data_IF_312512479289
#
_entry.id   IF_312512479289
#
_cell.length_a   1.000
_cell.length_b   1.000
_cell.length_c   1.000
_cell.angle_alpha   90.00
_cell.angle_beta   90.00
_cell.angle_gamma   90.00
#
_symmetry.space_group_name_H-M   'P 1'
#
loop_
_entity.id
_entity.type
_entity.pdbx_description
1 polymer ?
#
# COMPACT_ATOMS: atom_id res chain seq x y z
N UNK A 1 -21.26 12.52 -21.95
CA UNK A 1 -21.53 11.84 -21.73
C UNK A 1 -20.79 10.09 -20.80
N UNK A 2 -19.83 9.88 -21.66
CA UNK A 2 -18.57 8.86 -21.00
C UNK A 2 -17.57 9.55 -19.95
N UNK A 3 -17.48 10.94 -19.84
CA UNK A 3 -16.25 11.64 -18.64
C UNK A 3 -17.34 11.12 -17.32
N UNK A 4 -18.50 12.13 -17.08
CA UNK A 4 -19.11 11.73 -16.23
C UNK A 4 -19.90 10.40 -15.81
N UNK A 5 -20.08 9.46 -16.69
CA UNK A 5 -19.96 7.91 -15.84
C UNK A 5 -18.92 7.24 -15.52
N UNK A 6 -17.44 7.66 -16.05
CA UNK A 6 -16.69 7.15 -15.50
C UNK A 6 -16.05 7.88 -14.41
N UNK A 7 -16.53 9.20 -13.93
CA UNK A 7 -16.12 9.60 -12.72
C UNK A 7 -16.88 9.64 -11.87
N UNK A 8 -18.47 9.09 -11.97
CA UNK A 8 -19.36 8.44 -11.07
C UNK A 8 -18.87 7.04 -10.16
N UNK A 9 -18.49 6.22 -11.61
CA UNK A 9 -18.23 4.53 -11.22
C UNK A 9 -16.82 5.55 -9.73
N UNK A 10 -16.05 5.75 -10.44
CA UNK A 10 -14.61 6.35 -9.42
C UNK A 10 -14.84 6.47 -8.17
N UNK A 11 -15.58 7.07 -8.07
CA UNK A 11 -16.29 7.63 -7.11
C UNK A 11 -16.88 6.37 -6.07
N UNK A 12 -17.76 5.70 -6.38
CA UNK A 12 -18.77 4.79 -6.15
C UNK A 12 -17.37 3.37 -5.81
N UNK A 13 -16.44 2.93 -6.38
CA UNK A 13 -15.49 2.12 -6.41
C UNK A 13 -14.37 2.76 -4.80
N UNK A 14 -14.49 4.14 -5.17
CA UNK A 14 -13.49 4.56 -3.77
C UNK A 14 -14.43 4.75 -2.14
N UNK A 15 -15.44 4.81 -2.54
CA UNK A 15 -16.37 4.22 -1.16
C UNK A 15 -16.48 2.92 -0.87
N UNK A 16 -16.68 2.20 -1.73
CA UNK A 16 -16.81 0.49 -1.74
C UNK A 16 -15.40 0.09 -1.20
N UNK A 17 -14.63 0.61 -1.78
CA UNK A 17 -12.86 0.39 -0.90
C UNK A 17 -12.52 0.93 -0.16
N UNK A 18 -13.30 1.98 0.53
CA UNK A 18 -12.83 2.51 2.18
C UNK A 18 -13.51 2.25 2.90
N UNK A 19 -14.97 1.36 2.66
CA UNK A 19 -15.97 0.71 3.71
C UNK A 19 -14.92 -0.28 3.93
N UNK A 20 -15.01 -1.56 3.07
CA UNK A 20 -13.93 -2.50 2.97
C UNK A 20 -12.83 -2.50 3.73
N UNK A 21 -12.02 -1.01 3.56
CA UNK A 21 -11.23 -1.14 4.39
C UNK A 21 -11.51 -0.55 6.21
N UNK A 22 -12.49 -0.12 6.32
CA UNK A 22 -12.55 0.27 7.12
C UNK A 22 -13.30 -1.67 8.14
N UNK A 23 -14.06 -2.12 7.24
CA UNK A 23 -14.59 -3.57 8.16
C UNK A 23 -13.25 -4.02 8.14
N UNK A 24 -11.99 -4.56 7.24
CA UNK A 24 -11.21 -5.33 7.55
C UNK A 24 -10.40 -5.38 8.96
N UNK A 25 -10.27 -3.88 9.04
CA UNK A 25 -9.52 -3.24 10.07
C UNK A 25 -9.77 -3.71 11.83
N UNK A 26 -11.26 -4.03 11.66
CA UNK A 26 -11.71 -4.10 13.04
C UNK A 26 -11.72 -6.07 13.29
N UNK A 27 -11.47 -6.58 12.26
CA UNK A 27 -10.70 -7.79 12.58
C UNK A 27 -9.34 -8.28 13.61
N UNK A 28 -8.54 -9.22 13.81
CA UNK A 28 -7.95 -9.05 14.15
C UNK A 28 -6.84 -9.56 13.23
N UNK A 29 -5.37 -8.89 13.25
CA UNK A 29 -4.35 -8.78 12.30
C UNK A 29 -3.83 -10.69 12.61
N UNK A 30 -3.89 -11.32 11.59
CA UNK A 30 -3.18 -12.15 10.89
C UNK A 30 -1.84 -12.19 10.36
N UNK A 31 -0.97 -13.37 10.41
CA UNK A 31 0.09 -12.93 9.54
C UNK A 31 -0.02 -13.10 8.02
N UNK A 32 -0.94 -13.84 7.97
CA UNK A 32 -1.99 -14.21 6.24
C UNK A 32 -1.97 -12.40 5.65
N UNK A 33 -2.71 -12.02 6.65
CA UNK A 33 -3.34 -10.83 6.17
C UNK A 33 -1.70 -9.73 5.67
N UNK A 34 -1.43 -9.84 6.45
CA UNK A 34 -0.18 -8.47 6.39
C UNK A 34 0.92 -9.16 5.43
N UNK A 35 0.90 -10.30 5.13
CA UNK A 35 1.72 -10.84 3.76
C UNK A 35 1.08 -10.61 2.23
N UNK A 36 -0.20 -10.83 2.45
CA UNK A 36 -1.35 -10.73 1.15
C UNK A 36 -1.38 -9.88 0.27
N UNK A 37 -1.11 -8.58 0.34
CA UNK A 37 -1.53 -7.54 -0.21
C UNK A 37 0.35 -7.51 -1.67
N UNK A 38 1.24 -7.69 -0.92
CA UNK A 38 2.79 -7.52 -1.80
C UNK A 38 2.22 -8.90 -2.68
N UNK A 39 1.59 -9.75 -2.41
CA UNK A 39 1.66 -11.12 -3.43
C UNK A 39 0.72 -10.81 -4.19
N UNK A 40 -0.78 -10.41 -4.11
CA UNK A 40 -1.28 -9.85 -5.00
C UNK A 40 -1.11 -8.93 -5.79
N UNK A 41 0.03 -7.77 -5.35
CA UNK A 41 0.64 -6.66 -6.27
C UNK A 41 1.70 -7.39 -7.30
N UNK A 42 2.49 -8.47 -6.68
CA UNK A 42 3.04 -9.02 -7.86
C UNK A 42 2.89 -9.50 -9.13
N UNK A 43 1.49 -9.68 -8.89
CA UNK A 43 0.32 -10.20 -10.22
C UNK A 43 0.57 -9.55 -11.10
N UNK A 44 0.30 -7.62 -10.51
CA UNK A 44 0.34 -6.67 -11.39
C UNK A 44 1.51 -6.34 -12.13
N UNK A 45 2.58 -7.07 -11.51
CA UNK A 45 4.21 -7.00 -13.02
C UNK A 45 3.98 -7.56 -14.58
N UNK A 46 3.04 -8.27 -14.15
CA UNK A 46 2.82 -9.01 -16.09
C UNK A 46 2.35 -7.97 -17.15
N UNK A 47 1.82 -6.73 -16.36
CA UNK A 47 1.93 -5.66 -17.35
C UNK A 47 3.09 -5.63 -18.13
N UNK A 48 4.09 -5.66 -17.71
CA UNK A 48 5.67 -4.81 -18.24
C UNK A 48 5.67 -6.41 -19.65
N UNK A 49 5.04 -7.14 -19.43
CA UNK A 49 5.18 -8.09 -20.63
C UNK A 49 4.98 -6.82 -21.93
N UNK A 50 4.28 -6.25 -21.80
CA UNK A 50 3.67 -5.37 -22.65
C UNK A 50 4.69 -3.83 -23.05
N UNK A 51 5.26 -3.62 -24.34
CA UNK A 51 6.21 -2.70 -24.17
C UNK A 51 5.11 -1.08 -23.88
N UNK A 52 3.93 -1.14 -23.92
CA UNK A 52 3.35 -0.04 -23.55
C UNK A 52 3.98 0.81 -22.26
N UNK A 53 4.14 -0.57 -21.19
CA UNK A 53 3.94 -0.28 -19.96
C UNK A 53 5.93 -0.16 -19.80
N UNK A 54 6.82 -0.65 -20.57
CA UNK A 54 8.41 -0.30 -20.16
C UNK A 54 8.63 0.99 -19.73
N UNK A 55 9.62 0.88 -18.75
CA UNK A 55 9.96 2.53 -18.21
C UNK A 55 11.43 2.21 -18.41
N UNK A 56 11.94 3.64 -18.73
CA UNK A 56 13.69 3.36 -18.67
C UNK A 56 14.15 3.46 -17.18
N UNK A 57 15.50 2.90 -17.07
CA UNK A 57 15.97 2.27 -15.99
C UNK A 57 16.15 3.52 -15.36
N UNK A 58 16.59 4.93 -15.12
CA UNK A 58 16.27 5.68 -14.72
C UNK A 58 14.60 6.21 -13.83
N UNK A 59 13.89 6.02 -14.38
CA UNK A 59 12.58 6.09 -14.39
C UNK A 59 11.92 4.82 -13.10
N UNK A 60 12.82 4.09 -13.89
CA UNK A 60 12.42 2.56 -12.85
C UNK A 60 13.12 2.95 -11.35
N UNK A 61 14.41 3.31 -11.39
CA UNK A 61 15.38 3.90 -10.01
C UNK A 61 15.05 4.53 -9.36
N UNK A 62 14.32 5.93 -9.88
CA UNK A 62 13.46 7.14 -9.09
C UNK A 62 12.33 6.66 -8.59
N UNK A 63 11.23 6.05 -9.30
CA UNK A 63 10.06 5.55 -8.58
C UNK A 63 10.44 4.35 -7.50
N UNK A 64 10.85 3.38 -7.56
CA UNK A 64 11.44 2.41 -6.52
C UNK A 64 11.66 3.36 -5.31
N UNK A 65 12.56 3.79 -5.79
CA UNK A 65 13.84 4.99 -4.64
C UNK A 65 12.83 5.42 -3.62
N UNK A 66 11.74 6.45 -4.58
CA UNK A 66 10.53 7.12 -3.97
C UNK A 66 9.51 6.41 -3.38
N UNK A 67 9.33 5.21 -3.91
CA UNK A 67 8.56 4.25 -2.82
C UNK A 67 9.32 3.68 -1.57
N UNK A 68 10.30 3.56 -1.74
CA UNK A 68 10.80 3.43 -0.80
C UNK A 68 11.27 3.90 0.56
N UNK A 69 11.55 5.63 0.31
CA UNK A 69 11.22 6.62 1.31
C UNK A 69 9.92 6.56 1.69
N UNK A 70 8.98 6.62 1.09
CA UNK A 70 7.46 6.68 1.36
C UNK A 70 6.78 5.47 2.15
N UNK A 71 7.73 3.81 2.24
CA UNK A 71 7.78 3.09 3.37
C UNK A 71 8.39 3.26 4.69
N UNK A 72 9.11 4.06 4.76
CA UNK A 72 9.90 4.82 6.21
C UNK A 72 8.72 5.81 6.86
N UNK A 73 7.29 6.17 6.26
CA UNK A 73 6.37 6.96 6.84
C UNK A 73 5.19 6.20 7.40
N UNK A 74 4.81 4.78 6.39
CA UNK A 74 3.84 3.90 6.41
C UNK A 74 4.38 3.14 7.73
N UNK A 75 5.16 2.69 7.77
CA UNK A 75 6.55 2.05 8.69
C UNK A 75 6.00 3.12 10.26
N UNK A 76 6.55 3.95 10.13
CA UNK A 76 6.63 5.00 11.47
C UNK A 76 5.12 4.72 12.01
N UNK A 77 4.58 5.20 11.26
CA UNK A 77 2.50 5.99 11.66
C UNK A 77 1.69 4.55 11.48
N UNK A 78 2.31 3.07 11.49
CA UNK A 78 1.80 1.64 11.18
C UNK A 78 1.74 1.55 12.91
N UNK A 79 1.03 1.78 13.99
CA UNK A 79 0.39 0.98 15.13
C UNK A 79 0.01 -0.37 15.31
N UNK A 80 0.38 -1.31 16.30
CA UNK A 80 -1.12 -2.39 16.88
C UNK A 80 -1.20 -1.97 18.00
N UNK A 81 -2.31 -2.43 18.09
CA UNK A 81 -3.01 -2.42 19.79
C UNK A 81 -3.18 -3.62 19.97
N UNK A 82 -3.12 -3.84 21.31
CA UNK A 82 -3.36 -5.11 21.66
C UNK A 82 -4.79 -5.45 22.71
N UNK A 83 -5.72 -6.09 22.19
CA UNK A 83 -6.92 -5.87 22.91
C UNK A 83 -7.29 -7.42 23.25
N UNK A 84 -7.56 -7.91 24.20
CA UNK A 84 -8.22 -9.19 24.62
C UNK A 84 -7.53 -10.31 24.19
N UNK A 85 -5.83 -9.80 24.37
CA UNK A 85 -4.78 -11.00 23.58
C UNK A 85 -5.03 -11.23 22.70
N UNK A 86 -5.60 -10.06 21.34
CA UNK A 86 -5.75 -10.11 20.18
C UNK A 86 -4.45 -9.12 19.75
N UNK A 87 -3.83 -9.22 18.98
CA UNK A 87 -2.80 -8.02 18.16
C UNK A 87 -3.87 -7.45 16.89
N UNK A 88 -4.51 -6.08 16.86
CA UNK A 88 -4.95 -5.21 16.44
C UNK A 88 -4.49 -4.30 15.81
N UNK A 89 -4.37 -4.43 14.22
CA UNK A 89 -3.87 -3.01 13.37
C UNK A 89 -4.58 -1.76 13.62
N UNK A 90 -3.78 -0.67 14.57
CA UNK A 90 -4.16 0.80 14.20
C UNK A 90 -4.24 1.15 13.11
N UNK A 91 -5.59 2.08 12.83
CA UNK A 91 -5.65 2.85 11.06
C UNK A 91 -4.49 3.52 11.59
N UNK A 92 -3.55 3.51 10.11
CA UNK A 92 -2.84 5.04 9.79
C UNK A 92 -3.56 5.85 8.95
N UNK A 93 -3.91 6.79 9.12
CA UNK A 93 -3.98 8.03 8.82
C UNK A 93 -3.38 8.01 7.20
N UNK A 94 -1.84 7.92 7.23
CA UNK A 94 -1.40 7.94 6.81
C UNK A 94 -1.20 7.41 5.38
N UNK A 95 -1.62 6.90 5.08
CA UNK A 95 -1.84 6.01 4.08
C UNK A 95 -2.68 6.40 2.81
N UNK A 96 -3.91 7.33 3.38
CA UNK A 96 -4.89 8.04 2.68
C UNK A 96 -4.06 9.12 2.27
N UNK A 97 -3.05 10.17 3.28
CA UNK A 97 -2.28 11.35 2.80
C UNK A 97 -1.15 10.83 1.72
N UNK A 98 -0.47 9.84 1.57
CA UNK A 98 0.12 9.53 0.71
C UNK A 98 -0.34 8.81 -0.83
N UNK A 99 -1.84 8.28 -0.27
CA UNK A 99 -2.09 8.10 -1.84
C UNK A 99 -3.08 9.96 -2.28
N UNK A 100 -3.38 10.17 -1.52
CA UNK A 100 -3.60 11.60 -2.06
C UNK A 100 -2.61 12.55 -2.68
N UNK A 101 -1.63 12.41 -1.66
CA UNK A 101 -0.04 12.90 -2.44
C UNK A 101 0.31 12.63 -3.40
N UNK A 102 0.18 11.14 -3.56
CA UNK A 102 0.49 10.61 -5.11
C UNK A 102 -0.38 11.05 -6.39
N UNK A 103 -1.47 11.18 -6.13
CA UNK A 103 -2.83 11.74 -6.70
C UNK A 103 -2.82 12.91 -7.40
N UNK A 104 -2.26 13.79 -6.35
CA UNK A 104 -2.12 15.52 -6.69
C UNK A 104 -0.30 15.18 -7.37
N UNK A 105 1.01 14.92 -7.45
CA UNK A 105 1.77 14.94 -7.81
C UNK A 105 1.59 14.11 -9.13
N UNK A 106 0.61 13.46 -9.73
CA UNK A 106 0.44 12.68 -10.91
C UNK A 106 -0.34 13.79 -11.56
N UNK A 107 -1.26 14.59 -10.59
CA UNK A 107 -2.51 15.25 -11.45
C UNK A 107 -1.13 16.31 -12.38
N UNK A 108 -0.76 17.29 -11.19
CA UNK A 108 0.51 18.24 -11.24
C UNK A 108 1.25 17.96 -12.53
N UNK A 109 2.27 16.60 -12.36
CA UNK A 109 3.33 16.12 -13.30
C UNK A 109 2.57 15.87 -14.89
N UNK A 110 1.44 15.35 -14.77
CA UNK A 110 0.51 15.09 -16.16
C UNK A 110 -0.04 16.90 -16.70
N UNK A 111 -0.07 17.61 -16.27
CA UNK A 111 -0.28 18.64 -16.15
C UNK A 111 1.06 20.10 -17.32
N UNK A 112 2.09 19.43 -16.16
CA UNK A 112 3.33 19.53 -16.80
C UNK A 112 4.08 19.29 -17.75
N UNK A 113 3.80 17.95 -17.97
CA UNK A 113 4.43 17.01 -18.73
C UNK A 113 3.82 16.47 -19.59
N UNK A 114 2.12 16.56 -19.83
CA UNK A 114 1.03 16.65 -20.98
C UNK A 114 1.80 16.26 -22.66
N UNK A 115 2.79 16.19 -22.99
CA UNK A 115 3.26 16.58 -24.27
C UNK A 115 4.64 15.32 -24.86
N UNK A 116 4.81 14.41 -23.94
CA UNK A 116 6.21 14.00 -23.64
C UNK A 116 5.90 12.64 -23.28
N UNK A 117 5.10 12.21 -21.83
CA UNK A 117 4.95 10.48 -21.55
C UNK A 117 4.08 9.93 -22.12
N UNK A 118 4.47 8.72 -22.72
CA UNK A 118 3.32 8.33 -22.75
C UNK A 118 2.68 8.01 -21.51
N UNK A 119 1.38 7.04 -21.79
CA UNK A 119 0.36 7.26 -20.54
C UNK A 119 0.52 5.69 -19.81
N UNK A 120 1.52 4.64 -20.50
CA UNK A 120 1.81 3.50 -20.17
C UNK A 120 3.01 2.98 -19.37
N UNK A 121 3.89 3.60 -19.90
CA UNK A 121 5.47 4.16 -19.58
C UNK A 121 4.74 4.79 -17.64
N UNK A 122 3.61 5.43 -17.53
CA UNK A 122 3.81 6.55 -16.02
C UNK A 122 2.50 5.21 -15.66
N UNK A 123 1.84 4.73 -16.19
CA UNK A 123 1.08 3.81 -15.42
C UNK A 123 2.34 2.20 -14.28
N UNK A 124 3.31 2.08 -15.62
CA UNK A 124 4.21 1.45 -15.12
C UNK A 124 5.07 1.92 -14.22
N UNK A 125 5.69 3.47 -13.72
CA UNK A 125 6.26 4.15 -13.13
C UNK A 125 5.39 3.88 -11.85
N UNK A 126 4.06 4.17 -11.84
CA UNK A 126 3.30 4.26 -10.78
C UNK A 126 2.84 2.71 -10.12
N UNK A 127 3.07 1.75 -10.26
CA UNK A 127 2.92 0.23 -10.37
C UNK A 127 4.50 0.06 -9.53
N UNK A 128 5.58 0.54 -9.90
CA UNK A 128 7.11 0.19 -9.22
C UNK A 128 7.25 1.29 -8.23
N UNK A 129 6.63 2.28 -8.05
CA UNK A 129 6.49 3.05 -6.58
C UNK A 129 5.67 2.78 -5.12
N UNK A 130 4.27 1.96 -6.17
CA UNK A 130 3.49 1.19 -5.51
C UNK A 130 3.99 0.09 -4.74
N UNK A 131 4.81 -1.01 -5.53
CA UNK A 131 5.44 -2.25 -4.85
C UNK A 131 6.65 -1.74 -4.29
N UNK A 132 7.33 -0.63 -4.26
CA UNK A 132 8.88 -0.54 -4.10
C UNK A 132 8.16 0.00 -2.13
N UNK A 133 6.71 0.81 -2.45
CA UNK A 133 6.24 1.22 -0.74
C UNK A 133 5.56 0.25 0.04
N UNK A 134 5.13 -0.98 -0.66
CA UNK A 134 4.21 -1.94 -0.19
C UNK A 134 5.05 -3.12 0.33
N UNK A 135 5.88 -3.61 -0.25
CA UNK A 135 6.84 -4.49 0.01
C UNK A 135 7.47 -4.25 1.47
N UNK A 136 8.38 -2.73 2.09
CA UNK A 136 9.31 -3.26 2.53
C UNK A 136 8.02 -2.62 4.07
N UNK A 137 7.12 -2.13 3.72
CA UNK A 137 6.30 -1.69 5.13
C UNK A 137 5.68 -2.57 5.42
N UNK A 138 4.83 -3.66 4.42
CA UNK A 138 4.49 -5.39 5.16
C UNK A 138 5.42 -6.02 5.87
N UNK A 139 6.14 -6.17 5.03
CA UNK A 139 7.85 -6.96 5.91
C UNK A 139 7.92 -6.15 7.47
N UNK A 140 7.90 -5.03 7.10
CA UNK A 140 8.43 -4.32 8.66
C UNK A 140 6.88 -4.83 9.86
N UNK A 141 5.51 -4.63 8.97
CA UNK A 141 4.44 -5.06 9.78
C UNK A 141 4.15 -6.34 10.42
N UNK A 142 4.40 -7.60 9.89
CA UNK A 142 5.15 -8.79 9.55
C UNK A 142 6.05 -9.09 11.24
N UNK A 143 6.97 -8.62 10.86
CA UNK A 143 8.28 -8.38 12.02
C UNK A 143 8.00 -7.79 13.20
N UNK A 144 6.88 -7.14 13.20
CA UNK A 144 6.55 -6.36 14.57
C UNK A 144 5.71 -7.12 15.27
N UNK A 145 4.72 -7.61 14.45
CA UNK A 145 3.34 -8.77 14.40
C UNK A 145 3.76 -10.13 15.38
N UNK A 146 4.88 -10.78 14.44
CA UNK A 146 5.25 -11.62 15.07
C UNK A 146 6.37 -11.55 16.59
N UNK A 147 7.10 -10.24 17.03
CA UNK A 147 7.44 -9.70 17.91
C UNK A 147 6.32 -9.89 19.33
N UNK A 148 5.17 -8.95 18.64
CA UNK A 148 3.75 -9.08 19.99
C UNK A 148 3.58 -10.19 20.33
N UNK A 149 3.41 -11.27 19.27
CA UNK A 149 2.88 -12.85 18.96
C UNK A 149 3.71 -13.27 20.26
N UNK A 150 4.76 -13.07 20.24
CA UNK A 150 5.75 -13.68 21.42
C UNK A 150 5.99 -13.51 22.33
N UNK A 151 5.46 -12.20 22.52
CA UNK A 151 5.51 -11.53 23.85
C UNK A 151 4.44 -11.86 24.60
N UNK A 152 3.32 -12.15 23.81
CA UNK A 152 1.99 -12.42 24.31
C UNK A 152 1.72 -13.70 25.00
N UNK A 153 2.90 -14.80 24.07
CA UNK A 153 3.07 -16.14 24.48
C UNK A 153 3.15 -16.19 25.89
N UNK A 154 4.71 -15.46 25.75
CA UNK A 154 5.71 -15.60 26.88
C UNK A 154 4.58 -15.05 28.00
N UNK A 155 4.22 -13.78 27.97
CA UNK A 155 3.51 -13.58 29.43
C UNK A 155 2.11 -14.22 29.65
N UNK A 156 1.82 -15.23 29.39
CA UNK A 156 0.92 -16.07 28.97
C UNK A 156 1.76 -17.57 29.96
N UNK A 157 2.85 -17.85 29.56
CA UNK A 157 3.00 -18.67 29.97
C UNK A 157 3.54 -18.40 31.12
N UNK A 158 3.64 -17.33 32.38
CA UNK A 158 4.51 -17.07 33.18
C UNK A 158 2.97 -16.89 33.86
N UNK A 159 1.70 -16.34 33.81
CA UNK A 159 0.63 -16.20 34.46
C UNK A 159 -0.07 -18.05 34.60
N UNK A 160 0.31 -18.91 34.22
CA UNK A 160 -0.05 -20.25 33.89
C UNK A 160 0.79 -20.95 35.11
N UNK A 161 1.92 -20.76 35.61
CA UNK A 161 2.67 -21.34 36.62
C UNK A 161 2.86 -20.43 38.00
#
# INVERSE_FOLDING_TARGET
MMIVVSSILAIVMAVIVMAVRIKSSEKPATAKKIILPPIFMSTGALMFLFPVFHVTGAEFLEALTVGMIFSIFLIKTSKFEIRDDKIYIKRSKSFVFILIALLVIRIVMKSILSTTIDYGALSGMFWILAFGMIVPWRIAMYLSFRKLSSQIEASNHIQVN
#
